data_IF_770318630586
#
_entry.id   IF_770318630586
#
_cell.length_a   1.000
_cell.length_b   1.000
_cell.length_c   1.000
_cell.angle_alpha   90.00
_cell.angle_beta   90.00
_cell.angle_gamma   90.00
#
_symmetry.space_group_name_H-M   'P 1'
#
loop_
_entity.id
_entity.type
_entity.pdbx_description
1 polymer ?
#
# COMPACT_ATOMS: atom_id res chain seq x y z
N UNK A 1 -4.97 13.42 20.17
CA UNK A 1 -5.93 12.58 20.26
C UNK A 1 -5.31 11.45 20.06
N UNK A 2 -5.54 10.12 20.94
CA UNK A 2 -4.99 9.02 21.01
C UNK A 2 -4.29 8.20 19.97
N UNK A 3 -4.91 8.65 18.39
CA UNK A 3 -4.60 8.20 16.74
C UNK A 3 -3.59 9.22 16.60
N UNK A 4 -3.30 10.49 17.02
CA UNK A 4 -1.91 11.37 16.96
C UNK A 4 -0.86 10.92 17.15
N UNK A 5 -0.91 10.11 18.17
CA UNK A 5 0.83 9.57 18.60
C UNK A 5 1.11 8.43 17.27
N UNK A 6 2.49 8.67 17.13
CA UNK A 6 3.15 7.49 16.39
C UNK A 6 3.06 6.56 16.78
N UNK A 7 2.51 5.52 15.87
CA UNK A 7 2.72 3.88 16.31
C UNK A 7 4.35 3.57 16.04
N UNK A 8 4.83 2.90 17.05
CA UNK A 8 6.10 2.59 17.40
C UNK A 8 6.63 1.11 17.15
N UNK A 9 6.92 0.06 15.88
CA UNK A 9 6.97 -1.06 15.68
C UNK A 9 7.99 -1.50 16.77
N UNK A 10 9.22 -0.71 17.05
CA UNK A 10 11.02 -0.97 17.22
C UNK A 10 10.52 -0.69 19.23
N UNK A 11 9.84 0.27 19.81
CA UNK A 11 9.69 0.77 20.66
C UNK A 11 8.25 0.85 21.60
N UNK A 12 7.31 0.56 20.64
CA UNK A 12 6.28 1.09 21.34
C UNK A 12 4.81 -0.12 20.45
N UNK A 13 3.95 0.15 20.82
CA UNK A 13 2.79 -0.39 20.26
C UNK A 13 3.13 -0.32 18.77
N UNK A 14 3.23 -1.73 17.90
CA UNK A 14 2.93 -1.67 16.67
C UNK A 14 1.69 -0.80 16.14
N UNK A 15 0.95 -1.11 17.04
CA UNK A 15 -1.36 -1.20 16.23
C UNK A 15 -1.30 -0.10 17.35
N UNK A 16 -2.95 0.21 17.36
CA UNK A 16 -3.78 0.76 18.00
C UNK A 16 -4.82 0.78 17.97
N UNK A 17 -5.69 0.25 18.61
CA UNK A 17 -7.33 0.41 18.57
C UNK A 17 -8.03 1.56 19.31
N UNK A 18 -8.50 2.31 18.75
CA UNK A 18 -9.51 3.53 19.34
C UNK A 18 -11.14 3.40 19.45
N UNK A 19 -12.13 2.77 20.43
CA UNK A 19 -13.39 2.71 20.29
C UNK A 19 -14.15 4.10 20.79
N UNK A 20 -14.79 5.06 20.10
CA UNK A 20 -15.54 5.90 20.43
C UNK A 20 -17.21 5.52 20.63
N UNK A 21 -17.75 5.47 21.35
CA UNK A 21 -19.21 4.93 21.63
C UNK A 21 -19.99 6.16 20.98
N UNK A 22 -21.05 6.45 20.17
CA UNK A 22 -21.93 7.44 19.45
C UNK A 22 -23.32 7.26 20.24
N UNK A 23 -23.73 8.45 20.17
CA UNK A 23 -25.20 8.83 20.38
C UNK A 23 -25.77 7.92 19.69
N UNK A 24 -27.09 7.43 20.51
CA UNK A 24 -28.01 6.71 19.52
C UNK A 24 -27.48 5.21 19.41
N UNK A 25 -26.64 4.86 19.95
CA UNK A 25 -26.35 3.52 20.52
C UNK A 25 -25.47 2.73 19.60
N UNK A 26 -24.60 3.14 18.45
CA UNK A 26 -23.69 2.35 18.02
C UNK A 26 -22.29 2.94 18.35
N UNK A 27 -20.79 2.49 17.83
CA UNK A 27 -19.40 2.89 18.00
C UNK A 27 -18.84 3.11 16.80
N UNK A 28 -17.72 4.11 16.61
CA UNK A 28 -17.10 4.18 15.73
C UNK A 28 -15.52 3.31 16.20
N UNK A 29 -14.87 2.80 15.34
CA UNK A 29 -13.65 1.72 15.96
C UNK A 29 -12.62 2.38 14.56
N UNK A 30 -11.45 2.45 15.13
CA UNK A 30 -10.20 2.87 14.33
C UNK A 30 -9.29 1.90 15.00
N UNK A 31 -8.70 1.14 14.23
CA UNK A 31 -7.67 -0.08 14.31
C UNK A 31 -6.56 0.85 13.28
N UNK A 32 -5.37 1.05 13.90
CA UNK A 32 -3.95 1.54 13.30
C UNK A 32 -3.38 0.42 13.22
N UNK A 33 -2.43 -0.42 12.36
CA UNK A 33 -1.58 -0.96 12.30
C UNK A 33 -0.42 -0.34 11.71
N UNK A 34 0.97 -1.02 12.19
CA UNK A 34 2.20 -0.39 11.47
C UNK A 34 2.08 -1.27 10.22
N UNK A 35 2.82 -0.67 9.03
CA UNK A 35 2.78 -1.75 7.69
C UNK A 35 3.79 -2.62 7.58
N UNK A 36 5.26 -2.62 8.67
CA UNK A 36 5.88 -2.99 8.78
C UNK A 36 5.97 -4.72 9.88
N UNK A 37 4.59 -4.65 10.55
CA UNK A 37 4.13 -5.77 10.91
C UNK A 37 3.37 -6.88 9.86
N UNK A 38 2.53 -6.25 9.70
CA UNK A 38 1.50 -6.63 9.16
C UNK A 38 1.44 -5.99 7.83
N UNK A 39 0.78 -6.92 6.75
CA UNK A 39 -0.03 -6.20 5.31
C UNK A 39 -1.75 -6.71 6.04
N UNK A 40 -2.57 -5.53 4.76
CA UNK A 40 -4.16 -6.08 4.78
C UNK A 40 -4.64 -7.27 5.30
N UNK A 41 -4.01 -8.49 4.89
CA UNK A 41 -4.20 -9.89 4.52
C UNK A 41 -4.04 -10.54 6.10
N UNK A 42 -3.21 -9.93 6.50
CA UNK A 42 -2.45 -10.55 7.83
C UNK A 42 -3.60 -9.81 8.83
N UNK A 43 -4.23 -8.27 9.09
CA UNK A 43 -4.79 -7.52 9.49
C UNK A 43 -6.38 -7.92 9.57
N UNK A 44 -6.96 -8.23 8.70
CA UNK A 44 -8.33 -8.59 8.09
C UNK A 44 -8.58 -10.08 9.16
N UNK A 45 -7.24 -11.20 8.66
CA UNK A 45 -7.42 -12.34 9.19
C UNK A 45 -7.63 -12.43 10.90
N UNK A 46 -6.49 -11.48 10.99
CA UNK A 46 -6.56 -11.02 12.90
C UNK A 46 -7.97 -10.51 13.58
N UNK A 47 -8.40 -9.46 12.29
CA UNK A 47 -9.83 -8.95 12.99
C UNK A 47 -10.83 -10.21 12.91
N UNK A 48 -10.96 -11.06 11.44
CA UNK A 48 -11.67 -12.11 11.39
C UNK A 48 -11.94 -13.38 12.70
N UNK A 49 -10.38 -13.43 13.44
CA UNK A 49 -10.45 -14.55 13.86
C UNK A 49 -10.66 -13.55 15.58
N UNK A 50 -10.20 -12.75 16.48
CA UNK A 50 -10.56 -12.18 17.13
C UNK A 50 -12.33 -11.71 17.57
N UNK A 51 -12.85 -11.26 15.88
CA UNK A 51 -14.43 -11.86 15.81
C UNK A 51 -15.17 -12.73 16.35
N UNK A 52 -14.73 -13.84 15.75
CA UNK A 52 -15.10 -15.16 15.90
C UNK A 52 -14.81 -15.83 17.07
N UNK A 53 -13.99 -14.96 18.39
CA UNK A 53 -12.96 -15.43 19.95
C UNK A 53 -12.41 -16.74 19.47
N UNK A 54 -11.61 -16.73 18.09
CA UNK A 54 -10.57 -17.78 17.72
C UNK A 54 -9.27 -16.93 17.94
N UNK A 55 -8.33 -17.75 18.81
CA UNK A 55 -6.90 -17.45 19.11
C UNK A 55 -6.10 -18.50 18.37
N UNK A 56 -5.31 -17.95 17.50
CA UNK A 56 -4.84 -18.91 16.55
C UNK A 56 -3.21 -18.82 17.25
N UNK A 57 -2.83 -20.22 17.27
CA UNK A 57 -1.51 -20.15 18.12
C UNK A 57 0.07 -20.13 17.62
N UNK A 58 0.04 -18.51 17.11
CA UNK A 58 1.08 -18.08 16.33
C UNK A 58 2.42 -18.41 16.90
N UNK A 59 2.47 -19.81 18.01
CA UNK A 59 4.17 -19.91 18.72
C UNK A 59 4.93 -18.96 19.54
N UNK A 60 4.13 -17.65 19.48
CA UNK A 60 5.04 -16.83 20.19
C UNK A 60 4.48 -17.50 21.80
N UNK A 61 5.91 -16.77 22.55
CA UNK A 61 5.87 -16.86 24.20
C UNK A 61 5.03 -16.21 24.88
N UNK A 62 4.77 -16.44 25.91
CA UNK A 62 3.96 -15.49 26.74
C UNK A 62 4.92 -14.20 27.20
N UNK A 63 4.14 -13.02 27.18
CA UNK A 63 4.45 -11.71 26.82
C UNK A 63 5.58 -11.41 28.75
N UNK A 64 5.31 -12.42 29.59
CA UNK A 64 5.97 -12.57 30.62
C UNK A 64 7.56 -13.13 30.55
N UNK A 65 7.94 -13.64 29.50
CA UNK A 65 8.95 -14.60 29.17
C UNK A 65 9.84 -13.22 28.31
N UNK A 66 9.62 -12.06 27.89
CA UNK A 66 10.34 -11.74 26.87
C UNK A 66 11.67 -10.79 27.55
N UNK A 67 12.44 -11.03 29.03
CA UNK A 67 13.40 -10.61 28.78
C UNK A 67 14.44 -11.93 29.95
N UNK A 68 14.05 -13.68 29.58
CA UNK A 68 14.39 -14.76 30.18
C UNK A 68 15.38 -14.92 29.13
N UNK A 69 17.00 -15.45 29.84
CA UNK A 69 17.72 -16.12 29.17
C UNK A 69 17.49 -16.68 27.65
N UNK A 70 16.53 -17.64 27.98
CA UNK A 70 15.93 -18.74 26.85
C UNK A 70 15.43 -17.95 25.96
N UNK A 71 14.65 -16.53 25.75
CA UNK A 71 14.16 -15.94 25.34
C UNK A 71 15.24 -15.03 24.27
N UNK A 72 16.39 -14.57 24.96
CA UNK A 72 17.79 -13.59 24.41
C UNK A 72 18.29 -15.01 23.67
N UNK A 73 18.25 -16.09 24.08
CA UNK A 73 19.49 -17.17 23.13
C UNK A 73 18.14 -17.46 21.66
N UNK A 74 17.18 -17.18 22.47
CA UNK A 74 16.00 -17.44 20.83
C UNK A 74 16.25 -16.62 19.93
N UNK A 75 16.14 -15.59 20.68
CA UNK A 75 15.46 -14.06 18.95
C UNK A 75 17.54 -13.70 19.33
N UNK A 76 18.25 -14.66 19.63
CA UNK A 76 20.00 -14.63 19.23
C UNK A 76 20.01 -15.64 17.63
N UNK A 77 19.35 -16.89 18.29
CA UNK A 77 19.60 -17.84 17.25
C UNK A 77 18.90 -16.91 15.70
N UNK A 78 17.49 -16.61 15.95
CA UNK A 78 16.86 -16.36 15.04
C UNK A 78 17.79 -14.94 14.03
N UNK A 79 18.27 -14.25 15.12
CA UNK A 79 19.07 -13.42 14.37
C UNK A 79 20.04 -13.56 13.56
N UNK A 80 20.95 -14.86 14.57
CA UNK A 80 22.17 -15.71 13.03
C UNK A 80 21.72 -16.38 12.37
N UNK A 81 20.33 -17.14 11.78
CA UNK A 81 19.68 -17.55 11.30
C UNK A 81 19.42 -16.77 9.86
N UNK A 82 19.00 -15.28 10.11
CA UNK A 82 19.12 -13.78 8.96
C UNK A 82 20.53 -13.33 8.37
N UNK A 83 21.30 -13.92 8.81
CA UNK A 83 22.70 -13.23 8.19
C UNK A 83 22.62 -13.57 6.93
N UNK A 84 22.51 -14.89 6.62
CA UNK A 84 22.90 -15.23 5.32
C UNK A 84 22.02 -14.85 4.08
N UNK A 85 20.75 -14.25 4.42
CA UNK A 85 19.72 -13.12 3.83
C UNK A 85 20.33 -12.03 3.49
N UNK A 86 20.47 -11.45 4.75
CA UNK A 86 21.22 -10.33 4.78
C UNK A 86 22.55 -10.03 3.90
N UNK A 87 23.32 -11.10 4.39
CA UNK A 87 24.71 -11.15 3.08
C UNK A 87 24.09 -11.51 1.83
N UNK A 88 23.77 -12.45 1.16
CA UNK A 88 22.73 -12.70 0.15
C UNK A 88 22.45 -10.73 -0.14
N UNK A 89 21.53 -10.36 -0.14
CA UNK A 89 20.82 -8.65 0.08
C UNK A 89 21.60 -7.93 -0.31
N UNK A 90 22.98 -8.30 0.62
CA UNK A 90 24.59 -6.96 0.39
C UNK A 90 24.78 -7.15 -1.21
N UNK A 91 25.33 -8.73 -1.32
CA UNK A 91 25.75 -9.28 -2.63
C UNK A 91 25.15 -9.09 -3.33
N UNK A 92 23.30 -8.55 -3.64
CA UNK A 92 22.70 -8.40 -4.68
C UNK A 92 22.95 -7.49 -4.66
N UNK A 93 22.89 -5.88 -3.98
CA UNK A 93 23.38 -4.76 -3.63
C UNK A 93 24.37 -4.34 -4.52
N UNK A 94 25.80 -4.83 -4.09
CA UNK A 94 26.86 -4.36 -4.53
C UNK A 94 27.09 -4.58 -6.48
N UNK A 95 26.30 -6.13 -6.94
CA UNK A 95 26.69 -6.38 -7.75
C UNK A 95 25.63 -5.30 -8.91
N UNK A 96 24.23 -5.11 -8.14
CA UNK A 96 23.75 -3.74 -8.74
C UNK A 96 24.52 -2.13 -9.28
N UNK A 97 25.39 -2.07 -8.21
CA UNK A 97 26.36 -0.68 -8.09
C UNK A 97 27.78 -1.12 -9.26
N UNK A 98 27.90 -1.87 -9.27
CA UNK A 98 28.79 -2.89 -10.25
C UNK A 98 28.31 -2.93 -11.74
N UNK A 99 27.12 -3.29 -12.28
CA UNK A 99 26.30 -3.02 -13.21
C UNK A 99 25.86 -2.17 -13.69
N UNK A 100 25.87 -1.60 -12.93
CA UNK A 100 25.33 0.32 -13.64
C UNK A 100 26.64 1.15 -13.49
N UNK A 101 27.62 1.11 -14.93
CA UNK A 101 28.51 2.31 -14.42
C UNK A 101 27.04 3.39 -14.98
N UNK A 102 26.48 4.03 -13.62
CA UNK A 102 25.95 5.33 -13.97
C UNK A 102 26.78 6.08 -13.26
N UNK A 103 27.32 6.87 -14.03
CA UNK A 103 28.17 8.12 -13.39
C UNK A 103 27.42 8.39 -12.48
N UNK A 104 27.34 8.56 -11.22
CA UNK A 104 26.62 9.33 -10.06
C UNK A 104 26.78 11.08 -10.33
N UNK A 105 25.84 11.91 -10.85
CA UNK A 105 25.76 13.30 -11.25
C UNK A 105 26.28 14.14 -9.75
N UNK A 106 27.41 14.84 -9.79
CA UNK A 106 28.13 15.34 -9.05
C UNK A 106 26.88 16.55 -8.48
N UNK A 107 25.45 15.62 -7.84
CA UNK A 107 24.47 16.96 -7.14
C UNK A 107 24.92 17.77 -6.15
N UNK A 108 25.11 19.41 -6.76
CA UNK A 108 25.54 20.19 -5.68
C UNK A 108 25.01 20.08 -4.16
N UNK A 109 25.75 20.40 -3.36
CA UNK A 109 25.58 20.30 -1.82
C UNK A 109 24.13 21.34 -1.58
N UNK A 110 23.10 21.01 -1.50
CA UNK A 110 21.96 21.56 -1.36
C UNK A 110 21.49 21.65 0.12
N UNK A 111 21.10 22.65 0.33
CA UNK A 111 21.19 22.90 1.80
C UNK A 111 20.80 22.47 2.55
N UNK A 112 21.36 22.31 3.98
CA UNK A 112 20.83 21.32 5.36
C UNK A 112 19.25 22.03 5.51
N UNK A 113 18.35 20.87 4.90
CA UNK A 113 16.75 21.33 5.61
C UNK A 113 16.55 21.38 7.06
N UNK A 114 16.23 22.36 7.31
CA UNK A 114 15.27 22.51 9.03
C UNK A 114 14.31 21.69 9.10
N UNK A 115 14.53 20.26 8.93
CA UNK A 115 13.59 19.22 9.10
C UNK A 115 12.92 18.76 10.19
N UNK A 116 13.24 19.73 11.93
CA UNK A 116 12.67 18.79 12.68
C UNK A 116 10.95 19.68 13.38
N UNK A 117 10.63 20.60 12.27
CA UNK A 117 9.38 21.06 12.76
C UNK A 117 8.49 21.15 11.55
N UNK A 118 8.52 20.85 10.48
CA UNK A 118 7.26 21.04 9.31
C UNK A 118 6.22 20.04 10.30
N UNK A 119 5.38 20.80 10.16
CA UNK A 119 3.68 19.70 10.42
C UNK A 119 3.31 19.21 9.47
N UNK A 120 2.96 17.97 9.58
CA UNK A 120 2.49 16.83 8.74
C UNK A 120 1.12 17.55 8.01
N UNK A 121 0.82 17.08 6.87
CA UNK A 121 -0.28 17.37 5.39
C UNK A 121 -0.70 16.32 5.31
N UNK A 122 -2.39 16.17 5.47
CA UNK A 122 -3.02 15.62 5.31
C UNK A 122 -3.25 15.57 4.18
N UNK A 123 -3.44 13.90 3.02
CA UNK A 123 -3.35 14.13 2.36
C UNK A 123 -5.16 13.82 1.71
N UNK A 124 -5.44 14.36 1.26
CA UNK A 124 -7.36 13.94 0.73
C UNK A 124 -7.58 12.84 0.38
N UNK A 125 -8.59 12.58 0.72
CA UNK A 125 -9.03 10.95 0.88
C UNK A 125 -10.60 11.00 0.32
N UNK A 126 -10.74 10.35 -0.84
CA UNK A 126 -12.47 10.16 -1.02
C UNK A 126 -12.35 8.53 -1.41
N UNK A 127 -13.97 8.19 -0.41
CA UNK A 127 -14.18 6.93 -0.94
C UNK A 127 -15.02 6.62 -1.84
N UNK A 128 -15.08 5.43 -2.61
CA UNK A 128 -16.09 4.75 -3.51
C UNK A 128 -16.60 3.23 -3.10
N UNK A 129 -17.63 3.67 -3.09
CA UNK A 129 -18.97 2.07 -2.66
C UNK A 129 -19.66 1.79 -3.61
N UNK A 130 -19.06 0.50 -4.90
CA UNK A 130 -19.71 0.00 -5.65
C UNK A 130 -20.33 -1.29 -5.47
N UNK A 131 -21.09 -1.89 -6.37
CA UNK A 131 -21.83 -2.99 -5.80
C UNK A 131 -20.91 -3.84 -6.95
N UNK A 132 -20.34 -5.27 -6.45
CA UNK A 132 -19.30 -5.52 -6.78
C UNK A 132 -20.03 -6.62 -8.16
N UNK A 133 -21.06 -7.02 -8.45
CA UNK A 133 -22.02 -7.58 -8.93
C UNK A 133 -22.16 -6.84 -10.19
N UNK A 134 -22.14 -4.93 -10.53
CA UNK A 134 -22.39 -4.09 -11.45
C UNK A 134 -21.08 -3.90 -12.33
N UNK A 135 -19.38 -3.92 -11.03
CA UNK A 135 -18.48 -4.08 -11.74
C UNK A 135 -18.10 -5.04 -12.30
N UNK A 136 -17.95 -6.32 -11.64
CA UNK A 136 -18.21 -7.83 -12.50
C UNK A 136 -18.71 -7.88 -13.70
N UNK A 137 -19.98 -7.49 -14.05
CA UNK A 137 -20.71 -7.44 -15.00
C UNK A 137 -19.78 -6.27 -16.46
N UNK A 138 -19.51 -5.16 -15.81
CA UNK A 138 -18.24 -3.87 -16.30
C UNK A 138 -17.25 -5.25 -16.88
N UNK A 139 -16.73 -5.50 -16.14
CA UNK A 139 -15.45 -6.17 -16.09
C UNK A 139 -15.81 -7.13 -17.29
N UNK A 140 -16.73 -8.17 -17.32
CA UNK A 140 -17.38 -8.97 -18.28
C UNK A 140 -17.45 -8.21 -19.45
N UNK A 141 -18.08 -7.35 -19.71
CA UNK A 141 -18.71 -6.10 -21.20
C UNK A 141 -17.61 -5.93 -21.98
N UNK A 142 -16.27 -5.95 -21.22
CA UNK A 142 -15.02 -5.15 -21.56
C UNK A 142 -14.39 -6.35 -22.29
N UNK A 143 -14.46 -7.63 -21.77
CA UNK A 143 -14.00 -8.64 -21.59
C UNK A 143 -12.31 -8.54 -20.86
N UNK A 144 -12.51 -8.45 -20.24
CA UNK A 144 -10.98 -8.41 -18.89
C UNK A 144 -11.28 -8.73 -17.60
N UNK A 145 -10.33 -8.61 -16.81
CA UNK A 145 -10.87 -9.21 -15.27
C UNK A 145 -11.20 -8.00 -14.81
N UNK A 146 -11.83 -8.64 -13.29
CA UNK A 146 -11.72 -7.15 -12.31
C UNK A 146 -10.71 -6.52 -11.77
N UNK A 147 -9.64 -7.07 -11.43
CA UNK A 147 -8.79 -6.40 -11.44
C UNK A 147 -8.18 -5.39 -12.26
N UNK A 148 -8.08 -5.89 -13.66
CA UNK A 148 -7.82 -5.07 -14.81
C UNK A 148 -8.71 -3.69 -14.89
N UNK A 149 -10.32 -3.81 -14.48
CA UNK A 149 -10.88 -2.54 -14.40
C UNK A 149 -10.81 -1.54 -13.97
N UNK A 150 -9.95 -2.75 -12.41
CA UNK A 150 -9.57 -1.08 -11.71
C UNK A 150 -8.69 -0.17 -11.31
N UNK A 151 -7.67 -0.93 -12.27
CA UNK A 151 -6.26 -0.98 -12.58
C UNK A 151 -6.44 0.32 -13.79
N UNK A 152 -7.41 -0.03 -14.50
CA UNK A 152 -7.93 0.98 -16.11
C UNK A 152 -8.88 2.40 -15.30
N UNK A 153 -9.56 1.85 -14.42
CA UNK A 153 -9.76 3.62 -13.28
C UNK A 153 -8.51 3.99 -12.89
N UNK A 154 -7.83 3.26 -11.93
CA UNK A 154 -6.44 3.92 -11.52
C UNK A 154 -5.15 4.47 -12.60
N UNK A 155 -4.86 3.96 -13.65
CA UNK A 155 -4.71 4.69 -15.02
C UNK A 155 -5.55 6.24 -15.29
N UNK A 156 -6.54 6.03 -15.72
CA UNK A 156 -7.13 7.38 -16.59
C UNK A 156 -7.21 8.60 -14.67
N UNK A 157 -7.47 8.25 -13.47
CA UNK A 157 -7.39 8.95 -12.89
C UNK A 157 -6.29 9.52 -12.41
N UNK A 158 -5.03 9.03 -12.52
CA UNK A 158 -3.46 9.47 -12.44
C UNK A 158 -3.59 10.01 -13.85
N UNK A 159 -3.99 9.95 -15.43
CA UNK A 159 -3.84 10.35 -16.17
C UNK A 159 -4.46 11.89 -15.82
N UNK A 160 -5.87 12.09 -15.21
CA UNK A 160 -7.02 12.87 -15.03
C UNK A 160 -5.87 13.96 -13.79
N UNK A 161 -5.02 13.83 -13.03
CA UNK A 161 -4.17 14.12 -12.11
C UNK A 161 -2.19 14.27 -12.90
N UNK A 162 -2.44 14.29 -14.30
CA UNK A 162 -1.32 14.71 -14.70
C UNK A 162 -0.03 13.97 -14.13
N UNK A 163 -0.44 12.53 -13.67
CA UNK A 163 0.45 11.61 -13.55
C UNK A 163 0.96 10.18 -14.53
N UNK A 164 1.46 11.21 -15.48
CA UNK A 164 1.88 10.72 -16.67
C UNK A 164 3.40 10.72 -16.60
N UNK A 165 4.38 9.98 -17.52
CA UNK A 165 5.49 10.00 -17.70
C UNK A 165 5.96 10.64 -19.12
N UNK A 166 6.76 10.71 -19.35
CA UNK A 166 7.03 11.30 -20.72
C UNK A 166 6.71 11.11 -21.92
N UNK A 167 6.28 9.87 -22.37
CA UNK A 167 5.64 9.05 -23.08
C UNK A 167 4.35 9.16 -23.04
N UNK A 168 3.84 9.77 -22.14
CA UNK A 168 1.85 9.91 -21.62
C UNK A 168 1.57 8.51 -20.91
N UNK A 169 2.65 7.61 -20.21
CA UNK A 169 2.14 6.43 -20.05
C UNK A 169 1.87 6.48 -18.27
N UNK A 170 1.02 5.90 -17.73
CA UNK A 170 1.08 6.05 -16.38
C UNK A 170 1.59 4.67 -15.62
N UNK A 171 2.52 5.12 -14.49
CA UNK A 171 2.97 4.03 -13.92
C UNK A 171 2.66 3.10 -12.76
N UNK A 172 1.87 2.00 -13.16
CA UNK A 172 1.15 1.32 -12.03
C UNK A 172 2.30 0.63 -11.46
N UNK A 173 1.79 0.42 -9.91
CA UNK A 173 2.83 -0.44 -9.12
C UNK A 173 2.31 -0.81 -8.27
N UNK A 174 2.28 -2.34 -8.35
CA UNK A 174 0.85 -3.24 -7.77
C UNK A 174 1.81 -4.32 -6.70
N UNK A 175 1.43 -4.07 -5.41
CA UNK A 175 2.09 -5.06 -4.41
C UNK A 175 0.64 -6.12 -4.60
N UNK A 176 1.22 -7.74 -4.79
CA UNK A 176 1.36 -9.30 -4.92
C UNK A 176 1.44 -9.69 -4.11
N UNK A 177 0.83 -10.26 -3.01
CA UNK A 177 0.60 -11.41 -2.15
C UNK A 177 1.84 -12.41 -2.96
N UNK A 178 2.86 -13.00 -1.91
CA UNK A 178 3.55 -13.95 -1.97
C UNK A 178 3.07 -14.89 -1.20
N UNK A 179 1.90 -15.02 -0.27
CA UNK A 179 1.78 -16.19 0.58
C UNK A 179 1.47 -17.40 -0.06
N UNK A 180 2.05 -18.36 0.59
CA UNK A 180 1.61 -20.06 0.16
C UNK A 180 0.93 -20.64 1.15
N UNK A 181 0.50 -21.52 1.08
CA UNK A 181 -0.80 -22.54 2.26
C UNK A 181 0.17 -22.01 3.45
N UNK A 182 -0.75 -22.00 4.30
CA UNK A 182 -0.20 -22.22 5.67
C UNK A 182 0.89 -21.10 6.37
N UNK A 183 1.17 -20.13 5.23
CA UNK A 183 1.68 -19.21 5.60
C UNK A 183 1.41 -17.79 6.52
N UNK A 184 2.18 -17.90 7.65
CA UNK A 184 1.48 -17.05 9.13
C UNK A 184 2.71 -15.62 9.23
N UNK A 185 3.49 -15.32 7.85
CA UNK A 185 4.04 -13.66 7.79
C UNK A 185 2.90 -12.95 8.16
N UNK A 186 3.50 -12.00 8.63
CA UNK A 186 2.76 -10.72 9.13
C UNK A 186 2.81 -9.88 7.79
N UNK A 187 3.63 -9.38 7.15
CA UNK A 187 3.81 -8.86 5.73
C UNK A 187 4.57 -9.85 4.48
N UNK A 188 3.86 -10.16 3.69
CA UNK A 188 4.22 -11.20 2.68
C UNK A 188 3.97 -10.37 1.45
N UNK A 189 4.31 -9.35 1.18
CA UNK A 189 4.33 -8.80 -0.25
C UNK A 189 5.06 -8.29 -1.13
N UNK A 190 4.59 -8.78 -2.58
CA UNK A 190 6.08 -8.35 -3.57
C UNK A 190 5.50 -7.48 -4.52
N UNK A 191 6.28 -6.61 -5.42
CA UNK A 191 5.46 -5.45 -5.92
C UNK A 191 5.72 -5.97 -7.63
N UNK A 192 4.83 -5.78 -8.21
CA UNK A 192 5.30 -5.51 -10.07
C UNK A 192 4.86 -4.00 -10.16
N UNK A 193 5.65 -3.95 -11.40
CA UNK A 193 5.24 -2.33 -12.39
C UNK A 193 5.10 -2.54 -13.87
N UNK A 194 3.24 -2.13 -13.88
CA UNK A 194 3.16 -1.86 -15.18
C UNK A 194 3.05 -0.64 -15.81
N UNK A 195 3.38 -0.39 -17.46
CA UNK A 195 2.97 0.67 -17.72
C UNK A 195 1.65 0.62 -18.19
N UNK A 196 0.37 1.69 -18.16
CA UNK A 196 -0.42 1.53 -18.35
C UNK A 196 -0.85 3.07 -19.48
N UNK A 197 -1.29 2.24 -20.56
CA UNK A 197 -1.80 4.07 -21.56
C UNK A 197 -3.32 4.27 -20.99
N UNK A 198 -3.15 5.32 -20.84
CA UNK A 198 -4.47 6.11 -20.18
C UNK A 198 -5.60 5.78 -21.39
N UNK A 199 -4.99 6.09 -22.62
CA UNK A 199 -6.62 6.43 -23.42
C UNK A 199 -7.11 4.98 -23.82
N UNK A 200 -5.80 4.21 -24.09
CA UNK A 200 -6.48 2.91 -24.19
C UNK A 200 -6.69 2.25 -23.44
N UNK A 201 -6.94 2.44 -21.95
CA UNK A 201 -7.38 2.42 -20.86
C UNK A 201 -8.72 2.00 -21.00
N UNK A 202 -9.12 3.33 -21.22
CA UNK A 202 -10.74 3.92 -21.30
C UNK A 202 -11.55 3.03 -22.68
N UNK A 203 -11.11 2.64 -24.02
CA UNK A 203 -11.52 2.06 -24.92
C UNK A 203 -11.44 0.66 -25.08
N UNK A 204 -9.87 0.17 -24.82
CA UNK A 204 -9.63 -1.35 -24.87
C UNK A 204 -8.56 -1.51 -23.48
N UNK A 205 -8.95 -1.96 -22.57
CA UNK A 205 -8.32 -2.55 -21.52
C UNK A 205 -7.56 -3.95 -21.46
N UNK A 206 -8.08 -4.60 -22.76
CA UNK A 206 -7.44 -6.24 -22.64
C UNK A 206 -5.65 -6.15 -23.19
N UNK A 207 -5.25 -4.78 -23.74
CA UNK A 207 -3.69 -4.30 -23.47
C UNK A 207 -2.90 -4.26 -22.31
N UNK A 208 -3.57 -3.49 -20.97
CA UNK A 208 -3.52 -3.67 -19.69
C UNK A 208 -3.74 -5.36 -19.26
N UNK A 209 -4.59 -5.64 -19.43
CA UNK A 209 -4.50 -7.16 -18.80
C UNK A 209 -3.56 -7.86 -19.31
N UNK A 210 -2.78 -7.77 -20.66
CA UNK A 210 -1.91 -8.94 -21.15
C UNK A 210 -1.07 -8.10 -20.48
N UNK A 211 -0.29 -6.76 -20.15
CA UNK A 211 0.73 -6.61 -19.47
C UNK A 211 0.67 -6.97 -18.06
N UNK A 212 -0.25 -6.87 -17.83
CA UNK A 212 -0.51 -7.26 -15.93
C UNK A 212 -0.25 -8.88 -16.08
N UNK A 213 -0.68 -9.78 -16.62
CA UNK A 213 -0.34 -11.11 -16.50
C UNK A 213 1.00 -11.51 -17.00
N UNK A 214 1.39 -11.06 -18.21
CA UNK A 214 2.93 -10.33 -18.13
C UNK A 214 3.83 -10.14 -17.15
N UNK A 215 3.58 -9.56 -16.85
CA UNK A 215 4.16 -9.04 -15.19
C UNK A 215 4.42 -10.25 -13.89
N UNK A 216 2.88 -10.27 -13.79
CA UNK A 216 2.90 -11.22 -12.69
C UNK A 216 3.43 -12.93 -13.33
N UNK A 217 3.64 -12.94 -14.69
CA UNK A 217 4.35 -14.05 -14.75
C UNK A 217 5.98 -13.98 -14.69
N UNK A 218 6.36 -12.85 -15.24
CA UNK A 218 7.76 -12.07 -14.45
C UNK A 218 7.84 -12.41 -13.42
N UNK A 219 7.38 -11.81 -12.45
CA UNK A 219 7.39 -12.27 -11.13
C UNK A 219 7.45 -13.57 -10.48
N UNK A 220 6.32 -14.47 -11.05
CA UNK A 220 6.84 -15.82 -10.77
C UNK A 220 8.11 -16.52 -10.74
N UNK A 221 8.38 -16.40 -12.29
CA UNK A 221 9.63 -16.81 -13.15
C UNK A 221 11.15 -16.17 -12.71
N UNK A 222 11.63 -14.73 -12.44
CA UNK A 222 12.18 -14.04 -11.84
C UNK A 222 12.77 -13.44 -10.86
N UNK A 223 11.56 -13.34 -10.20
CA UNK A 223 11.18 -12.49 -8.81
C UNK A 223 10.82 -11.12 -9.31
N UNK A 224 11.42 -10.30 -8.12
CA UNK A 224 11.47 -8.76 -8.18
C UNK A 224 12.61 -8.01 -7.75
N UNK A 225 13.15 -7.37 -8.50
CA UNK A 225 14.05 -6.39 -8.15
C UNK A 225 14.39 -6.01 -6.75
N UNK A 226 13.06 -5.76 -5.78
CA UNK A 226 12.76 -4.69 -4.06
C UNK A 226 13.19 -6.00 -3.53
N UNK A 227 12.21 -6.66 -3.19
CA UNK A 227 11.76 -7.86 -2.49
C UNK A 227 13.71 -8.68 -1.35
N UNK A 228 14.59 -9.31 -2.91
CA UNK A 228 15.93 -9.10 -2.54
C UNK A 228 16.96 -8.55 -1.51
N UNK A 229 16.17 -7.30 -1.22
CA UNK A 229 16.90 -6.10 -0.50
C UNK A 229 16.03 -6.38 0.60
N UNK A 230 14.69 -6.49 1.43
CA UNK A 230 13.81 -6.56 1.89
C UNK A 230 14.88 -7.11 3.57
N UNK A 231 15.67 -7.71 3.36
CA UNK A 231 16.48 -8.11 4.63
C UNK A 231 17.74 -7.10 5.12
N UNK A 232 17.78 -6.16 4.69
CA UNK A 232 18.53 -5.28 4.42
C UNK A 232 17.73 -4.05 5.17
N UNK A 233 16.26 -3.83 5.41
CA UNK A 233 15.90 -2.47 5.32
C UNK A 233 16.23 -2.42 7.09
N UNK A 234 16.02 -3.30 7.81
CA UNK A 234 16.30 -3.25 9.24
C UNK A 234 17.89 -2.15 9.81
N UNK A 235 18.42 -2.40 8.78
CA UNK A 235 20.00 -2.46 8.94
C UNK A 235 19.83 -0.63 8.19
N UNK A 236 19.34 -0.25 7.09
CA UNK A 236 19.52 0.99 6.26
C UNK A 236 18.67 2.38 7.05
N UNK A 237 20.03 3.29 7.49
CA UNK A 237 19.87 4.29 8.38
C UNK A 237 18.31 4.78 7.63
N UNK A 238 17.84 5.80 8.52
CA UNK A 238 16.31 6.64 7.84
C UNK A 238 16.87 7.43 6.87
N UNK A 239 18.23 8.52 7.55
CA UNK A 239 18.73 9.11 6.33
C UNK A 239 18.45 8.53 4.96
N UNK A 240 19.41 7.11 4.91
CA UNK A 240 19.73 6.66 3.69
C UNK A 240 18.67 6.52 2.68
N UNK A 241 17.49 5.49 3.65
CA UNK A 241 16.19 5.23 3.09
C UNK A 241 15.50 6.32 2.67
N UNK A 242 15.76 7.84 2.98
CA UNK A 242 15.20 9.03 2.60
C UNK A 242 15.63 9.16 1.41
N UNK A 243 16.92 9.25 1.29
CA UNK A 243 18.33 9.68 0.14
C UNK A 243 17.76 8.57 -1.52
N UNK A 244 17.46 6.86 -0.86
CA UNK A 244 17.17 6.33 -1.50
C UNK A 244 15.68 6.32 -2.10
N UNK A 245 14.62 6.62 -1.56
CA UNK A 245 13.76 6.59 -2.12
C UNK A 245 12.94 7.91 -3.05
N UNK A 246 14.00 8.69 -3.19
CA UNK A 246 13.46 9.10 -4.67
C UNK A 246 14.39 8.54 -5.85
N UNK A 247 15.52 7.69 -5.84
CA UNK A 247 16.47 6.88 -6.70
C UNK A 247 14.73 5.75 -7.45
N UNK A 248 14.38 5.21 -6.22
CA UNK A 248 13.74 3.87 -6.26
C UNK A 248 12.10 4.34 -6.85
N UNK A 249 11.87 5.47 -6.49
CA UNK A 249 10.54 5.44 -7.24
C UNK A 249 10.32 6.41 -8.87
N UNK A 250 11.77 6.48 -8.87
CA UNK A 250 11.98 6.96 -10.67
C UNK A 250 11.44 8.56 -10.72
N UNK A 251 11.71 8.69 -12.05
CA UNK A 251 11.07 10.14 -12.25
C UNK A 251 9.46 10.29 -12.75
N UNK A 252 9.36 9.24 -12.79
CA UNK A 252 7.74 8.78 -13.16
C UNK A 252 6.74 8.73 -11.97
N UNK A 253 6.62 9.59 -11.25
CA UNK A 253 5.14 9.69 -10.27
C UNK A 253 4.26 8.17 -10.26
N UNK A 254 5.02 7.29 -9.02
CA UNK A 254 4.21 6.15 -9.45
C UNK A 254 2.80 6.32 -8.52
N UNK A 255 2.15 5.22 -9.05
CA UNK A 255 0.64 5.19 -8.81
C UNK A 255 0.84 3.92 -8.29
N UNK A 256 0.49 3.71 -7.07
CA UNK A 256 0.15 2.75 -6.00
C UNK A 256 -1.27 2.30 -5.94
N UNK A 257 -1.81 1.03 -6.93
CA UNK A 257 -2.60 0.17 -6.88
C UNK A 257 -2.88 -1.28 -6.12
N UNK A 258 -3.43 -1.33 -4.98
CA UNK A 258 -3.39 -2.10 -3.67
C UNK A 258 -4.79 -3.05 -3.94
N UNK A 259 -4.82 -4.19 -4.58
CA UNK A 259 -5.89 -5.02 -4.98
C UNK A 259 -5.93 -6.15 -3.97
N UNK A 260 -6.31 -5.62 -2.87
CA UNK A 260 -6.53 -6.38 -1.49
C UNK A 260 -7.06 -7.76 -1.56
N UNK A 261 -8.20 -7.63 -2.56
CA UNK A 261 -9.34 -8.53 -2.64
C UNK A 261 -10.37 -8.91 -2.02
N UNK A 262 -10.82 -10.38 -1.79
CA UNK A 262 -12.05 -10.46 -0.74
C UNK A 262 -11.74 -10.38 0.83
N UNK A 263 -11.76 -9.51 1.39
CA UNK A 263 -12.10 -9.38 3.05
C UNK A 263 -13.01 -10.21 3.38
N UNK A 264 -12.60 -11.21 4.67
CA UNK A 264 -13.70 -11.82 5.47
C UNK A 264 -15.15 -10.84 5.79
N UNK A 265 -16.34 -11.47 5.90
CA UNK A 265 -17.08 -10.56 6.56
C UNK A 265 -16.86 -9.93 7.94
N UNK A 266 -16.21 -10.97 8.67
CA UNK A 266 -15.92 -10.37 10.16
C UNK A 266 -15.36 -9.33 10.31
N UNK A 267 -14.37 -8.82 9.01
CA UNK A 267 -14.24 -7.64 9.35
C UNK A 267 -14.71 -6.32 9.69
N UNK A 268 -15.93 -6.39 8.41
CA UNK A 268 -17.25 -5.53 8.98
C UNK A 268 -18.00 -5.57 9.93
N UNK A 269 -17.73 -6.64 10.74
CA UNK A 269 -18.82 -7.11 12.44
C UNK A 269 -17.88 -7.13 13.58
N UNK A 270 -17.03 -6.21 13.87
CA UNK A 270 -15.63 -6.23 15.00
C UNK A 270 -17.36 -5.86 16.30
N UNK A 271 -18.17 -4.88 15.97
CA UNK A 271 -18.88 -4.40 16.76
C UNK A 271 -20.57 -4.60 17.00
N UNK A 272 -20.73 -5.88 15.97
CA UNK A 272 -21.91 -5.43 14.98
C UNK A 272 -21.86 -4.89 13.03
N UNK A 273 -22.42 -4.94 12.44
CA UNK A 273 -22.54 -4.93 11.19
C UNK A 273 -22.25 -3.28 10.99
N UNK A 274 -20.90 -2.51 10.42
CA UNK A 274 -20.61 -1.09 10.09
C UNK A 274 -21.44 -0.78 8.83
N UNK A 275 -21.67 0.36 9.37
CA UNK A 275 -22.57 0.91 8.22
C UNK A 275 -21.32 1.82 7.45
N UNK A 276 -20.63 2.16 7.53
CA UNK A 276 -19.28 2.67 7.37
C UNK A 276 -18.17 1.65 7.47
N UNK A 277 -17.28 1.32 6.33
CA UNK A 277 -15.67 0.21 6.75
C UNK A 277 -14.48 1.19 5.77
N UNK A 278 -13.82 1.79 6.08
CA UNK A 278 -12.87 2.55 5.17
C UNK A 278 -11.47 2.02 5.72
N UNK A 279 -10.57 1.38 4.95
CA UNK A 279 -9.08 1.27 4.68
C UNK A 279 -8.07 2.04 4.26
N UNK A 280 -7.13 2.44 4.49
CA UNK A 280 -6.70 3.32 3.90
C UNK A 280 -4.93 2.94 4.35
N UNK A 281 -4.56 3.61 3.79
CA UNK A 281 -2.74 3.91 3.78
C UNK A 281 -2.71 5.62 5.20
N UNK A 282 -2.32 5.38 6.35
CA UNK A 282 -1.94 6.48 6.60
C UNK A 282 -0.54 6.76 6.82
N UNK A 283 0.06 7.70 5.57
CA UNK A 283 1.05 8.46 5.79
C UNK A 283 1.34 9.45 6.26
N UNK A 284 2.27 9.37 7.00
CA UNK A 284 2.45 11.04 7.53
C UNK A 284 3.57 12.13 6.37
N UNK A 285 3.42 12.47 5.88
CA UNK A 285 3.88 13.54 5.10
C UNK A 285 3.92 15.19 5.48
N UNK A 286 5.36 15.64 5.07
CA UNK A 286 5.37 17.07 5.47
C UNK A 286 5.21 17.71 4.00
N UNK A 287 4.89 18.98 4.07
CA UNK A 287 4.60 19.67 2.35
C UNK A 287 6.04 19.45 1.46
N UNK A 288 7.17 19.68 2.22
CA UNK A 288 8.32 19.45 1.27
C UNK A 288 8.64 18.04 1.11
N UNK A 289 8.24 17.21 1.58
CA UNK A 289 7.75 15.68 1.33
C UNK A 289 7.17 15.39 -0.04
N UNK A 290 5.93 16.01 0.29
CA UNK A 290 4.80 15.86 -1.10
C UNK A 290 5.27 16.26 -2.11
N UNK A 291 5.81 18.19 -2.15
CA UNK A 291 6.46 18.47 -3.38
C UNK A 291 7.69 17.99 -3.86
N UNK A 292 9.02 17.26 -2.95
CA UNK A 292 9.40 16.27 -3.85
C UNK A 292 9.60 15.37 -4.55
N UNK A 293 8.40 14.90 -3.66
CA UNK A 293 7.97 13.76 -4.52
C UNK A 293 6.78 13.52 -5.71
N UNK A 294 6.55 14.97 -5.75
CA UNK A 294 5.95 15.37 -6.84
C UNK A 294 3.87 15.05 -6.87
N UNK A 295 3.91 14.94 -5.48
CA UNK A 295 2.26 14.73 -5.01
C UNK A 295 2.68 13.05 -4.66
N UNK A 296 1.35 12.67 -4.76
CA UNK A 296 0.75 11.14 -4.15
C UNK A 296 -0.47 10.63 -4.87
N UNK A 297 -0.45 9.34 -5.15
CA UNK A 297 -1.90 8.52 -5.69
C UNK A 297 -1.63 7.13 -5.02
N UNK A 298 -2.48 6.67 -4.31
CA UNK A 298 -2.92 5.59 -3.69
C UNK A 298 -4.01 4.91 -3.80
N UNK A 299 -4.45 3.61 -3.69
CA UNK A 299 -5.90 3.13 -4.44
C UNK A 299 -5.67 2.04 -3.74
N UNK A 300 -6.10 1.61 -2.59
CA UNK A 300 -6.18 0.79 -1.58
C UNK A 300 -8.22 0.32 -2.23
N UNK A 301 -8.40 -1.14 -3.06
CA UNK A 301 -9.25 -1.96 -3.21
C UNK A 301 -9.81 -3.21 -2.66
N UNK A 302 -11.16 -3.35 -2.34
CA UNK A 302 -10.91 -4.22 -1.67
C UNK A 302 -12.31 -4.57 -1.78
N UNK A 303 -12.97 -6.33 -1.56
CA UNK A 303 -14.28 -6.58 -1.46
C UNK A 303 -15.01 -7.08 0.04
N UNK A 304 -16.20 -6.74 0.45
CA UNK A 304 -16.36 -7.55 1.71
C UNK A 304 -17.93 -7.76 1.06
N UNK A 305 -18.47 -8.78 1.05
CA UNK A 305 -19.72 -9.67 0.74
C UNK A 305 -19.61 -8.99 -0.95
N UNK A 306 -21.17 -8.37 -1.36
CA UNK A 306 -21.73 -8.14 -2.21
C UNK A 306 -21.16 -6.42 -2.81
N UNK A 307 -20.28 -5.83 -1.72
CA UNK A 307 -19.79 -4.65 -2.00
C UNK A 307 -18.22 -4.29 -2.40
N UNK A 308 -17.83 -3.76 -3.35
CA UNK A 308 -16.48 -3.39 -3.51
C UNK A 308 -16.41 -2.04 -3.09
N UNK A 309 -15.56 -1.68 -2.21
CA UNK A 309 -14.91 -0.58 -1.35
C UNK A 309 -13.47 0.05 -2.54
N UNK A 310 -13.67 1.12 -2.70
CA UNK A 310 -11.96 1.89 -2.84
C UNK A 310 -11.78 3.04 -2.25
N UNK A 311 -10.71 3.32 -1.52
CA UNK A 311 -10.03 4.86 -0.74
C UNK A 311 -9.12 5.16 -1.62
N UNK A 312 -9.36 6.44 -2.27
CA UNK A 312 -8.22 7.08 -3.01
C UNK A 312 -7.94 8.10 -2.33
N UNK A 313 -6.85 8.21 -1.86
CA UNK A 313 -5.61 8.69 -1.41
C UNK A 313 -4.74 9.72 -2.41
N UNK A 314 -4.87 11.31 -2.66
CA UNK A 314 -4.43 11.33 -3.94
C UNK A 314 -3.95 13.07 -3.36
N UNK A 315 -2.73 13.03 -3.71
CA UNK A 315 -2.06 14.79 -3.38
C UNK A 315 -1.56 15.02 -4.74
N UNK A 316 -1.71 16.33 -5.06
CA UNK A 316 -1.14 16.88 -6.23
C UNK A 316 -0.84 18.74 -6.15
N UNK A 317 0.67 18.67 -6.00
CA UNK A 317 0.99 20.01 -5.79
C UNK A 317 0.10 21.16 -6.31
N UNK A 318 -0.51 22.07 -5.56
CA UNK A 318 -1.23 23.68 -6.10
C UNK A 318 -2.01 23.10 -6.85
N UNK A 319 -2.94 21.69 -7.29
CA UNK A 319 -3.74 21.14 -7.95
C UNK A 319 -5.18 20.46 -6.90
N UNK A 320 -4.44 19.89 -6.08
CA UNK A 320 -4.93 18.32 -5.36
C UNK A 320 -4.51 18.70 -3.78
N UNK A 321 -5.14 19.06 -3.08
CA UNK A 321 -4.73 19.83 -1.71
C UNK A 321 -5.44 19.07 -0.72
N UNK A 322 -7.24 19.46 -1.37
CA UNK A 322 -8.45 18.91 -0.32
C UNK A 322 -9.27 17.84 -0.59
N UNK A 323 -10.30 17.44 -0.41
CA UNK A 323 -11.04 16.07 -0.43
C UNK A 323 -11.51 16.88 -1.58
N UNK A 324 -12.41 18.02 -1.32
CA UNK A 324 -13.23 18.82 -2.20
C UNK A 324 -12.72 19.06 -4.16
N UNK A 325 -11.45 19.30 -3.93
CA UNK A 325 -10.79 19.31 -4.86
C UNK A 325 -10.41 17.84 -5.71
N UNK A 326 -10.05 16.49 -5.12
CA UNK A 326 -9.73 15.66 -5.71
C UNK A 326 -11.26 14.71 -6.15
N UNK A 327 -12.31 15.25 -5.38
CA UNK A 327 -13.56 14.34 -5.72
C UNK A 327 -14.04 14.22 -7.31
N UNK A 328 -13.93 15.47 -8.33
CA UNK A 328 -14.14 15.78 -9.38
C UNK A 328 -13.09 14.56 -10.44
N UNK A 329 -11.44 14.51 -9.73
CA UNK A 329 -11.19 13.66 -10.42
C UNK A 329 -12.09 12.11 -10.26
N UNK A 330 -11.66 12.19 -9.16
CA UNK A 330 -12.51 10.24 -8.91
C UNK A 330 -13.75 10.00 -9.72
N UNK A 331 -14.95 11.22 -9.74
CA UNK A 331 -16.31 11.36 -10.06
C UNK A 331 -15.99 10.98 -11.87
N UNK A 332 -15.15 11.69 -12.39
CA UNK A 332 -14.65 11.75 -13.83
C UNK A 332 -13.76 10.63 -14.21
N UNK A 333 -12.95 9.58 -13.59
CA UNK A 333 -12.66 8.78 -13.73
C UNK A 333 -13.31 7.53 -13.75
N UNK A 334 -14.71 7.53 -12.74
CA UNK A 334 -15.31 6.45 -12.75
C UNK A 334 -16.42 6.73 -14.31
N UNK A 335 -16.83 8.31 -14.53
CA UNK A 335 -17.67 8.02 -15.84
C UNK A 335 -16.44 7.76 -16.45
N UNK A 336 -15.24 8.06 -17.11
CA UNK A 336 -14.15 7.54 -18.31
C UNK A 336 -14.63 5.88 -18.35
N UNK A 337 -14.54 4.52 -17.06
CA UNK A 337 -14.67 3.32 -17.53
C UNK A 337 -16.29 2.85 -17.26
N UNK A 338 -17.24 4.22 -17.11
CA UNK A 338 -18.77 3.64 -17.48
C UNK A 338 -19.27 3.27 -15.87
N UNK A 339 -18.70 3.52 -14.59
CA UNK A 339 -18.28 2.87 -12.97
C UNK A 339 -19.45 3.82 -12.35
N UNK A 340 -20.61 3.26 -12.13
CA UNK A 340 -21.51 3.63 -10.47
C UNK A 340 -20.87 3.18 -9.57
N UNK A 341 -20.49 4.41 -8.52
CA UNK A 341 -20.42 4.17 -7.20
C UNK A 341 -21.20 5.55 -6.29
N UNK A 342 -21.34 5.45 -5.29
CA UNK A 342 -21.24 6.13 -4.04
C UNK A 342 -19.96 6.49 -3.56
N UNK A 343 -19.85 8.50 -3.86
CA UNK A 343 -18.63 9.10 -3.33
C UNK A 343 -18.91 9.66 -2.32
N UNK A 344 -18.09 8.58 -1.31
CA UNK A 344 -18.18 9.09 0.38
C UNK A 344 -17.47 10.52 1.09
#
# INVERSE_FOLDING_TARGET
MLLDLPVDPERGPGWRLAVQALEGGGCALTLLVSHTIADMQATSQAIANAVAGRRPGYGFPAPSWRWSPVMLARDSVESLRTLPDVWRAMVVLTRRSGRGRTSLPRSKPRARSRYHFEPAVDVPLVQVVMDAGACQRRASDLGVASNTLIMAFAARLAFRMDRVDASGRVKLVLPVSDRHSNDRRGNALRSITVMADPDACRSDARALQRDLKAALASLVRNGDDVSPLFPLIPHVPLWLARRLEREALGADLPVGCSLIGELPLDVNRPCGEASLLQISLLECYTASELERLGGVLFIPCYRVGERLFMTVSGYAPDRVTSRAELMPFVRDALADMGLCGTIG
#
